data_IF_278534590892
#
_entry.id   IF_278534590892
#
_cell.length_a   1.000
_cell.length_b   1.000
_cell.length_c   1.000
_cell.angle_alpha   90.00
_cell.angle_beta   90.00
_cell.angle_gamma   90.00
#
_symmetry.space_group_name_H-M   'P 1'
#
loop_
_entity.id
_entity.type
_entity.pdbx_description
1 polymer ?
#
# COMPACT_ATOMS: atom_id res chain seq x y z
N UNK A 1 -13.71 -8.95 -0.07
CA UNK A 1 -13.94 -8.28 1.13
C UNK A 1 -14.46 -7.08 1.42
N UNK A 2 -15.52 -6.80 1.91
CA UNK A 2 -17.10 -7.39 1.85
C UNK A 2 -17.49 -5.75 2.53
N UNK A 3 -18.20 -5.09 1.26
CA UNK A 3 -19.31 -3.80 1.81
C UNK A 3 -20.07 -3.86 2.80
N UNK A 4 -20.76 -5.54 2.64
CA UNK A 4 -21.42 -5.74 3.75
C UNK A 4 -20.74 -5.52 5.02
N UNK A 5 -19.63 -5.82 5.38
CA UNK A 5 -18.74 -5.79 6.59
C UNK A 5 -18.48 -4.34 7.47
N UNK A 6 -18.05 -3.55 5.80
CA UNK A 6 -17.76 -1.74 6.39
C UNK A 6 -19.49 -1.37 6.63
N UNK A 7 -20.39 -1.62 6.22
CA UNK A 7 -21.87 -1.13 6.34
C UNK A 7 -22.25 -1.93 7.73
N UNK A 8 -21.93 -3.03 8.09
CA UNK A 8 -22.47 -3.53 9.26
C UNK A 8 -21.04 -3.13 10.38
N UNK A 9 -20.41 -2.85 10.22
CA UNK A 9 -19.44 -2.08 11.33
C UNK A 9 -19.81 -0.25 11.34
N UNK A 10 -20.12 0.04 10.45
CA UNK A 10 -20.59 1.42 10.44
C UNK A 10 -22.06 1.96 11.03
N UNK A 11 -23.02 0.82 10.51
CA UNK A 11 -24.74 0.28 11.41
C UNK A 11 -24.29 0.34 12.90
N UNK A 12 -23.49 -0.30 13.28
CA UNK A 12 -23.29 -1.00 14.74
C UNK A 12 -23.30 0.45 15.38
N UNK A 13 -21.74 0.76 14.75
CA UNK A 13 -21.30 2.46 15.23
C UNK A 13 -22.61 3.46 15.02
N UNK A 14 -23.22 3.35 14.15
CA UNK A 14 -24.41 4.38 13.98
C UNK A 14 -25.28 4.09 15.29
N UNK A 15 -25.98 2.64 15.11
CA UNK A 15 -26.64 2.14 15.98
C UNK A 15 -26.51 2.12 17.50
N UNK A 16 -25.01 2.21 18.55
CA UNK A 16 -24.84 2.35 19.66
C UNK A 16 -24.34 3.93 19.73
N UNK A 17 -24.02 5.05 18.72
CA UNK A 17 -24.01 6.45 18.86
C UNK A 17 -25.98 6.83 19.03
N UNK A 18 -26.70 6.12 18.26
CA UNK A 18 -27.90 6.94 18.30
C UNK A 18 -28.62 5.97 19.64
N UNK A 19 -28.16 4.95 20.46
CA UNK A 19 -28.78 4.43 21.38
C UNK A 19 -28.06 4.96 22.32
N UNK A 20 -26.94 5.74 22.75
CA UNK A 20 -26.04 6.41 23.48
C UNK A 20 -26.82 7.50 23.61
N UNK A 21 -27.23 8.44 22.55
CA UNK A 21 -27.71 9.59 22.08
C UNK A 21 -29.32 9.72 22.77
N UNK A 22 -30.11 8.53 22.25
CA UNK A 22 -31.06 8.04 23.04
C UNK A 22 -31.07 7.99 24.84
N UNK A 23 -30.44 7.49 25.31
CA UNK A 23 -30.31 7.60 26.76
C UNK A 23 -29.67 8.66 27.25
N UNK A 24 -28.87 9.03 26.75
CA UNK A 24 -28.57 10.62 27.11
C UNK A 24 -29.98 11.63 27.02
N UNK A 25 -30.91 11.51 25.70
CA UNK A 25 -32.21 12.53 25.81
C UNK A 25 -32.92 12.07 26.79
N UNK A 26 -32.75 10.37 27.29
CA UNK A 26 -34.50 10.08 27.71
C UNK A 26 -34.29 9.84 29.21
N UNK A 27 -32.94 10.23 29.83
CA UNK A 27 -32.95 9.78 31.26
C UNK A 27 -33.58 11.31 31.60
N UNK A 28 -34.58 11.03 32.28
CA UNK A 28 -35.27 12.23 32.08
C UNK A 28 -34.61 13.13 33.65
N UNK A 29 -34.67 14.03 34.02
CA UNK A 29 -34.28 15.41 34.95
C UNK A 29 -34.52 14.98 36.36
N UNK A 30 -35.42 14.03 36.47
CA UNK A 30 -36.41 13.91 38.27
C UNK A 30 -34.91 12.61 39.06
N UNK A 31 -34.46 12.29 38.74
CA UNK A 31 -33.24 11.91 39.28
C UNK A 31 -32.08 12.56 40.18
N UNK A 32 -31.91 13.95 40.07
CA UNK A 32 -31.11 15.30 40.39
C UNK A 32 -31.25 14.91 42.29
N UNK A 33 -31.83 14.34 43.06
CA UNK A 33 -31.99 14.12 44.16
C UNK A 33 -31.21 13.41 45.28
N UNK A 34 -29.60 12.74 44.33
CA UNK A 34 -28.97 11.85 44.84
C UNK A 34 -27.72 12.57 44.64
N UNK A 35 -26.78 13.35 45.05
CA UNK A 35 -26.15 13.73 44.84
C UNK A 35 -24.33 13.20 44.58
N UNK A 36 -24.72 12.38 46.03
CA UNK A 36 -23.57 11.26 46.07
C UNK A 36 -23.74 9.91 44.86
N UNK A 37 -24.47 9.83 44.06
CA UNK A 37 -24.25 8.97 43.10
C UNK A 37 -24.11 9.80 41.50
N UNK A 38 -24.21 10.86 41.39
CA UNK A 38 -23.98 12.23 40.29
C UNK A 38 -22.25 12.27 40.76
N UNK A 39 -21.86 12.65 41.86
CA UNK A 39 -20.11 12.48 41.83
C UNK A 39 -19.56 11.54 40.65
N UNK A 40 -20.08 10.35 41.73
CA UNK A 40 -19.51 8.76 41.14
C UNK A 40 -19.51 9.09 39.78
N UNK A 41 -20.65 8.97 38.95
CA UNK A 41 -21.20 8.82 38.15
C UNK A 41 -20.40 9.51 36.79
N UNK A 42 -20.36 10.96 37.12
CA UNK A 42 -19.51 12.09 36.44
C UNK A 42 -18.22 11.89 36.52
N UNK A 43 -17.77 11.22 37.17
CA UNK A 43 -15.79 10.45 37.48
C UNK A 43 -15.90 9.17 36.37
N UNK A 44 -16.76 8.55 36.85
CA UNK A 44 -17.00 7.18 35.56
C UNK A 44 -17.36 7.88 34.24
N UNK A 45 -17.83 8.61 33.86
CA UNK A 45 -18.71 8.85 31.88
C UNK A 45 -16.93 9.83 32.15
N UNK A 46 -16.33 10.88 32.59
CA UNK A 46 -15.57 11.22 32.50
C UNK A 46 -14.17 10.62 31.78
N UNK A 47 -13.89 9.46 32.96
CA UNK A 47 -12.74 8.28 32.34
C UNK A 47 -12.89 7.79 30.98
N UNK A 48 -14.23 7.17 30.65
CA UNK A 48 -14.85 6.66 29.90
C UNK A 48 -14.66 7.59 28.34
N UNK A 49 -15.13 8.59 28.78
CA UNK A 49 -15.20 10.15 27.56
C UNK A 49 -13.49 9.84 26.70
N UNK A 50 -12.67 9.78 27.80
CA UNK A 50 -11.04 9.89 28.00
C UNK A 50 -10.51 8.35 27.07
N UNK A 51 -10.96 7.22 27.54
CA UNK A 51 -10.40 6.11 26.80
C UNK A 51 -10.94 6.00 25.81
N UNK A 52 -12.44 5.99 25.57
CA UNK A 52 -12.97 6.32 23.89
C UNK A 52 -12.00 7.48 22.95
N UNK A 53 -11.79 8.46 23.38
CA UNK A 53 -10.98 9.28 22.82
C UNK A 53 -9.69 9.14 22.62
N UNK A 54 -8.84 8.39 23.12
CA UNK A 54 -7.23 7.43 23.25
C UNK A 54 -7.59 6.57 21.82
N UNK A 55 -8.51 5.71 22.05
CA UNK A 55 -8.60 4.37 20.81
C UNK A 55 -9.23 4.97 20.17
N UNK A 56 -9.80 6.09 19.79
CA UNK A 56 -9.88 6.52 18.13
C UNK A 56 -8.60 7.39 17.88
N UNK A 57 -8.38 7.88 18.37
CA UNK A 57 -6.95 8.78 18.08
C UNK A 57 -5.59 7.71 17.64
N UNK A 58 -5.64 6.36 18.27
CA UNK A 58 -5.03 5.40 18.00
C UNK A 58 -5.48 4.38 16.96
N UNK A 59 -6.73 4.22 16.63
CA UNK A 59 -7.35 3.73 15.70
C UNK A 59 -6.73 4.95 14.38
N UNK A 60 -6.87 6.20 14.34
CA UNK A 60 -6.74 7.58 12.87
C UNK A 60 -5.09 6.90 13.05
N UNK A 61 -4.63 7.08 13.78
CA UNK A 61 -2.75 7.26 13.46
C UNK A 61 -2.66 5.75 12.90
N UNK A 62 -3.18 5.08 13.31
CA UNK A 62 -2.87 3.06 12.66
C UNK A 62 -3.32 3.22 11.09
N UNK A 63 -4.38 3.83 11.22
CA UNK A 63 -5.13 4.02 9.58
C UNK A 63 -4.15 4.97 8.71
N UNK A 64 -4.01 6.05 9.03
CA UNK A 64 -3.18 6.98 8.07
C UNK A 64 -1.91 6.10 8.07
N UNK A 65 -1.37 5.72 8.97
CA UNK A 65 0.33 4.62 9.29
C UNK A 65 -0.01 3.93 7.65
N UNK A 66 -1.12 2.89 7.72
CA UNK A 66 -1.20 1.96 6.57
C UNK A 66 -1.21 2.77 5.33
N UNK A 67 -1.71 4.07 5.28
CA UNK A 67 -2.11 4.52 3.51
C UNK A 67 -0.84 5.25 3.42
N UNK A 68 -0.15 5.83 4.29
CA UNK A 68 1.06 6.36 4.26
C UNK A 68 2.10 5.26 3.41
N UNK A 69 2.27 4.26 4.20
CA UNK A 69 2.54 3.06 3.25
C UNK A 69 2.64 2.06 2.16
N UNK A 70 1.19 2.31 1.74
CA UNK A 70 0.74 2.19 0.41
C UNK A 70 1.49 3.07 -0.30
N UNK A 71 1.35 4.58 -0.42
CA UNK A 71 1.60 5.46 -0.69
C UNK A 71 3.17 5.79 -0.90
N UNK A 72 4.00 5.16 -0.18
CA UNK A 72 5.48 5.03 0.05
C UNK A 72 5.68 3.97 -0.84
N UNK A 73 5.19 2.80 -0.97
CA UNK A 73 5.10 1.49 -1.69
C UNK A 73 5.31 2.45 -3.15
N UNK A 74 4.28 2.42 -3.81
CA UNK A 74 3.82 3.02 -4.92
C UNK A 74 4.62 4.18 -5.39
N UNK A 75 5.40 4.44 -4.78
CA UNK A 75 6.70 5.89 -4.78
C UNK A 75 7.65 5.70 -5.25
N UNK A 76 7.58 4.11 -4.51
CA UNK A 76 9.39 3.84 -4.38
C UNK A 76 9.24 2.50 -5.93
N UNK A 77 8.22 2.13 -6.09
CA UNK A 77 7.77 1.21 -7.39
C UNK A 77 7.90 2.10 -8.79
N UNK A 78 7.61 3.38 -8.50
CA UNK A 78 7.65 4.34 -9.33
C UNK A 78 9.42 4.79 -9.91
N UNK A 79 9.69 5.15 -8.96
CA UNK A 79 11.17 5.46 -8.85
C UNK A 79 11.95 4.67 -9.23
N UNK A 80 11.59 3.13 -8.92
CA UNK A 80 12.29 2.18 -9.14
C UNK A 80 12.47 1.52 -10.74
N UNK A 81 11.23 1.72 -11.63
CA UNK A 81 10.59 2.30 -12.90
C UNK A 81 11.64 2.90 -13.79
N UNK A 82 11.58 4.27 -13.02
CA UNK A 82 12.21 5.42 -13.57
C UNK A 82 13.96 4.89 -13.67
N UNK A 83 14.87 4.50 -12.46
CA UNK A 83 15.92 3.85 -12.24
C UNK A 83 16.37 2.84 -13.66
N UNK A 84 15.71 2.07 -13.62
CA UNK A 84 15.32 1.17 -14.95
C UNK A 84 15.17 2.04 -16.30
N UNK A 85 14.86 2.50 -16.39
CA UNK A 85 15.01 3.18 -17.55
C UNK A 85 16.27 3.98 -18.03
N UNK A 86 16.92 4.50 -16.74
CA UNK A 86 18.70 4.93 -16.78
C UNK A 86 19.14 3.97 -16.94
N UNK A 87 19.07 3.11 -16.03
CA UNK A 87 20.16 1.60 -16.11
C UNK A 87 19.87 1.01 -17.57
N UNK A 88 18.99 1.11 -18.47
CA UNK A 88 19.21 0.42 -19.95
C UNK A 88 19.75 1.48 -20.65
N UNK A 89 20.81 2.37 -20.53
CA UNK A 89 21.16 3.01 -21.07
C UNK A 89 22.38 2.93 -22.51
N UNK A 90 23.33 1.40 -21.22
CA UNK A 90 24.40 0.85 -21.52
C UNK A 90 24.16 -0.18 -22.91
N UNK A 91 22.83 -0.82 -22.76
CA UNK A 91 22.34 -1.93 -23.28
C UNK A 91 22.23 -1.53 -24.86
N UNK A 92 22.21 -2.68 -25.97
CA UNK A 92 21.90 -2.23 -27.26
C UNK A 92 20.67 -2.19 -27.56
N UNK A 93 20.27 -1.37 -28.67
CA UNK A 93 19.49 -1.11 -28.69
C UNK A 93 17.96 -1.70 -28.80
N UNK A 94 17.99 -3.16 -29.12
CA UNK A 94 17.04 -4.20 -28.98
C UNK A 94 16.49 -4.18 -27.90
N UNK A 95 17.49 -4.51 -26.71
CA UNK A 95 17.13 -4.86 -25.69
C UNK A 95 16.75 -3.86 -25.05
N UNK A 96 17.37 -2.17 -25.24
CA UNK A 96 16.86 -1.12 -24.47
C UNK A 96 15.49 -1.08 -24.99
N UNK A 97 15.14 -1.28 -26.23
CA UNK A 97 13.60 -0.96 -26.36
C UNK A 97 12.46 -1.78 -25.76
N UNK A 98 12.90 -3.34 -25.92
CA UNK A 98 12.30 -4.39 -25.15
C UNK A 98 11.91 -3.71 -23.82
N UNK A 99 12.84 -3.98 -23.30
CA UNK A 99 12.86 -3.69 -21.39
C UNK A 99 11.97 -2.33 -21.65
N UNK A 100 11.83 -0.90 -22.06
CA UNK A 100 11.27 0.11 -22.33
C UNK A 100 9.75 -0.31 -22.41
N UNK A 101 9.36 -0.82 -23.20
CA UNK A 101 8.31 -1.47 -24.13
C UNK A 101 7.36 -2.06 -22.93
N UNK A 102 8.13 -3.18 -22.38
CA UNK A 102 8.02 -4.07 -21.24
C UNK A 102 7.67 -2.91 -19.87
N UNK A 103 8.28 -2.46 -19.79
CA UNK A 103 8.19 -1.20 -18.53
C UNK A 103 6.98 -0.20 -18.65
N UNK A 104 6.74 -0.35 -20.06
CA UNK A 104 5.31 0.50 -20.23
C UNK A 104 4.44 -0.05 -20.06
N UNK A 105 4.18 -1.52 -20.55
CA UNK A 105 3.30 -2.26 -20.54
C UNK A 105 2.82 -2.67 -19.32
N UNK A 106 3.86 -2.80 -17.81
CA UNK A 106 3.93 -2.90 -16.76
C UNK A 106 3.13 -2.08 -15.98
N UNK A 107 3.60 -0.57 -16.17
CA UNK A 107 2.99 0.46 -15.59
C UNK A 107 1.65 0.36 -15.92
N UNK A 108 0.94 0.29 -16.97
CA UNK A 108 -0.24 0.48 -17.33
C UNK A 108 -1.53 -0.66 -17.19
N UNK A 109 -0.66 -2.31 -16.87
CA UNK A 109 -1.36 -3.18 -16.24
C UNK A 109 -1.24 -2.79 -14.60
N UNK A 110 -0.62 -2.19 -14.50
CA UNK A 110 -0.91 -2.17 -12.57
C UNK A 110 -1.55 -0.47 -12.65
N UNK A 111 -1.82 0.36 -13.19
CA UNK A 111 -2.60 1.14 -13.29
C UNK A 111 -4.34 0.98 -13.11
N UNK A 112 -4.31 0.01 -14.65
CA UNK A 112 -5.72 -0.22 -15.03
C UNK A 112 -6.28 -1.47 -14.71
N UNK A 113 -5.71 -2.80 -14.13
CA UNK A 113 -5.73 -3.71 -13.72
C UNK A 113 -5.24 -4.48 -12.54
N UNK A 114 -4.36 -4.49 -11.78
CA UNK A 114 -3.82 -4.66 -10.36
C UNK A 114 -4.30 -3.51 -9.66
N UNK A 115 -4.54 -2.35 -9.71
CA UNK A 115 -4.51 -1.51 -8.10
C UNK A 115 -6.50 -1.68 -8.36
N UNK A 116 -7.10 -1.72 -9.52
CA UNK A 116 -8.52 -2.36 -9.40
C UNK A 116 -8.84 -3.54 -8.45
N UNK A 117 -8.41 -4.50 -9.23
CA UNK A 117 -8.26 -5.54 -8.55
C UNK A 117 -7.74 -6.07 -6.72
N UNK A 118 -6.72 -5.05 -6.80
CA UNK A 118 -6.38 -4.83 -5.19
C UNK A 118 -7.40 -4.12 -4.44
N UNK A 119 -7.93 -3.23 -4.75
CA UNK A 119 -9.56 -3.11 -4.13
C UNK A 119 -10.58 -3.55 -3.43
N UNK A 120 -10.70 -4.91 -4.41
CA UNK A 120 -11.69 -5.97 -4.09
C UNK A 120 -10.81 -7.01 -3.41
N UNK A 121 -9.50 -7.03 -3.09
CA UNK A 121 -8.68 -7.87 -2.34
C UNK A 121 -8.31 -9.01 -3.15
N UNK A 122 -8.33 -8.86 -4.59
CA UNK A 122 -7.55 -9.80 -5.84
C UNK A 122 -6.31 -9.73 -6.26
N UNK A 123 -5.58 -9.97 -7.08
CA UNK A 123 -4.53 -9.68 -7.87
C UNK A 123 -4.60 -9.81 -9.34
N UNK A 124 -4.08 -9.32 -10.38
CA UNK A 124 -4.44 -9.08 -11.78
C UNK A 124 -3.01 -10.07 -12.08
N UNK A 125 -3.39 -11.39 -12.71
CA UNK A 125 -2.53 -12.33 -13.54
C UNK A 125 -1.46 -11.54 -14.46
N UNK A 126 -2.28 -10.61 -15.17
CA UNK A 126 -1.72 -9.65 -16.17
C UNK A 126 -0.26 -9.10 -15.67
N UNK A 127 -0.42 -8.06 -14.77
CA UNK A 127 0.45 -7.65 -14.52
C UNK A 127 1.98 -8.37 -13.68
N UNK A 128 1.36 -9.52 -13.67
CA UNK A 128 2.37 -10.44 -12.88
C UNK A 128 3.09 -11.14 -13.93
N UNK A 129 2.26 -11.36 -15.21
CA UNK A 129 3.19 -12.05 -15.94
C UNK A 129 3.74 -10.77 -16.70
N UNK A 130 3.65 -9.82 -16.94
CA UNK A 130 4.64 -8.63 -17.22
C UNK A 130 5.93 -8.47 -16.73
N UNK A 131 5.43 -8.59 -15.18
CA UNK A 131 6.57 -8.35 -13.99
C UNK A 131 7.14 -9.34 -14.49
N UNK A 132 7.02 -10.88 -14.65
CA UNK A 132 7.76 -11.68 -14.97
C UNK A 132 8.76 -11.46 -16.23
N UNK A 133 8.22 -11.76 -17.15
CA UNK A 133 8.54 -11.07 -18.73
C UNK A 133 9.69 -10.30 -18.62
N UNK A 134 9.84 -9.25 -17.65
CA UNK A 134 10.38 -7.78 -17.50
C UNK A 134 11.32 -8.20 -16.70
N UNK A 135 11.34 -9.21 -15.97
CA UNK A 135 12.74 -9.57 -14.88
C UNK A 135 13.22 -10.54 -15.48
N UNK A 136 13.19 -11.47 -16.57
CA UNK A 136 13.88 -12.38 -17.57
C UNK A 136 14.56 -12.01 -18.41
N UNK A 137 14.18 -10.96 -18.85
CA UNK A 137 14.33 -9.62 -20.08
C UNK A 137 15.55 -9.12 -19.37
N UNK A 138 15.51 -8.27 -17.98
CA UNK A 138 16.58 -7.80 -17.42
C UNK A 138 17.77 -9.00 -17.43
N UNK A 139 17.51 -10.02 -16.35
CA UNK A 139 18.78 -11.18 -16.19
C UNK A 139 18.99 -11.58 -17.31
N UNK A 140 18.72 -11.78 -18.42
CA UNK A 140 19.14 -12.39 -19.43
C UNK A 140 19.96 -11.16 -20.26
N UNK A 141 19.93 -9.82 -20.08
CA UNK A 141 20.83 -8.74 -20.99
C UNK A 141 22.06 -8.62 -19.56
N UNK A 142 21.47 -8.50 -18.47
CA UNK A 142 22.83 -8.86 -17.88
C UNK A 142 24.11 -9.75 -18.13
N UNK A 143 23.26 -10.96 -18.18
CA UNK A 143 24.11 -12.23 -18.68
C UNK A 143 24.61 -11.91 -20.06
N UNK A 144 24.66 -11.35 -21.18
CA UNK A 144 25.19 -11.40 -22.14
C UNK A 144 26.12 -10.21 -21.96
N UNK A 145 25.93 -9.13 -21.08
CA UNK A 145 26.62 -7.53 -21.06
C UNK A 145 27.87 -8.30 -19.70
N UNK A 146 27.69 -9.23 -19.61
CA UNK A 146 29.01 -9.75 -18.51
C UNK A 146 29.91 -10.78 -19.40
N UNK A 147 28.78 -11.22 -19.95
CA UNK A 147 30.04 -12.45 -21.03
C UNK A 147 30.60 -11.61 -22.29
N UNK A 148 29.84 -10.74 -23.10
CA UNK A 148 30.99 -9.82 -23.82
C UNK A 148 31.92 -8.79 -23.14
N UNK A 149 31.89 -8.37 -22.33
CA UNK A 149 33.15 -7.87 -21.21
C UNK A 149 34.55 -8.68 -21.11
N UNK A 150 33.87 -9.90 -20.29
CA UNK A 150 34.72 -10.97 -20.48
C UNK A 150 35.60 -11.50 -21.63
N UNK A 151 34.58 -11.59 -22.76
CA UNK A 151 35.12 -12.00 -24.40
C UNK A 151 36.01 -10.96 -25.08
N UNK A 152 35.95 -10.20 -24.29
CA UNK A 152 36.38 -8.89 -24.66
C UNK A 152 37.60 -8.23 -23.70
N UNK A 153 37.86 -9.24 -23.00
CA UNK A 153 38.74 -8.85 -22.00
C UNK A 153 40.17 -9.87 -22.59
N UNK A 154 39.43 -11.47 -22.54
CA UNK A 154 40.08 -12.51 -23.39
C UNK A 154 41.10 -12.26 -24.81
N UNK A 155 40.36 -11.31 -25.34
CA UNK A 155 40.56 -11.56 -26.65
C UNK A 155 41.89 -10.36 -26.84
N UNK A 156 41.48 -9.24 -25.95
CA UNK A 156 42.96 -8.41 -25.74
C UNK A 156 43.83 -8.75 -24.83
N UNK A 157 43.81 -9.70 -23.99
CA UNK A 157 44.77 -10.18 -23.70
C UNK A 157 45.56 -11.49 -24.97
N UNK A 158 45.06 -12.44 -25.36
CA UNK A 158 45.31 -12.47 -26.41
C UNK A 158 46.06 -12.36 -27.92
N UNK A 159 45.84 -10.51 -27.91
CA UNK A 159 46.58 -9.54 -28.94
C UNK A 159 48.10 -9.21 -28.17
N UNK A 160 47.80 -8.93 -26.96
CA UNK A 160 48.65 -8.55 -26.43
C UNK A 160 50.16 -9.12 -25.53
N UNK A 161 49.99 -10.41 -26.18
CA UNK A 161 50.91 -11.19 -25.96
C UNK A 161 51.82 -12.28 -27.21
N UNK A 162 51.70 -10.70 -28.28
CA UNK A 162 52.72 -11.34 -29.29
C UNK A 162 54.08 -10.33 -29.01
#
# INVERSE_FOLDING_TARGET
MEWSSIAFVACSVLASLLLLALMVRYVPEHWHEHHALKDTLDHFSGLNRTLFSFILALSIVSAQASLTKASEDVSNEGASLINLQWATRPLPTASRERVRDLTRQYTVAVIDEEWPAMAKGESSARAQNIYDELRRTLQDTQGSSKQEEVFARDSLVALSGR
#
